data_IF_471808229013
#
_entry.id   IF_471808229013
#
_cell.length_a   1.000
_cell.length_b   1.000
_cell.length_c   1.000
_cell.angle_alpha   90.00
_cell.angle_beta   90.00
_cell.angle_gamma   90.00
#
_symmetry.space_group_name_H-M   'P 1'
#
loop_
_entity.id
_entity.type
_entity.pdbx_description
1 polymer ?
#
# COMPACT_ATOMS: atom_id res chain seq x y z
N UNK A 1 1.43 -12.06 -0.02
CA UNK A 1 0.35 -12.38 -0.69
C UNK A 1 -0.66 -12.65 1.22
N UNK A 2 -0.30 -12.61 1.91
CA UNK A 2 -0.54 -12.88 3.62
C UNK A 2 -1.68 -11.70 3.85
N UNK A 3 -0.98 -10.59 3.97
CA UNK A 3 -1.56 -9.20 4.04
C UNK A 3 -2.42 -8.97 2.87
N UNK A 4 -2.52 -9.13 1.78
CA UNK A 4 -3.39 -9.05 0.66
C UNK A 4 -5.01 -9.68 1.00
N UNK A 5 -4.95 -10.78 1.44
CA UNK A 5 -5.85 -11.60 1.75
C UNK A 5 -6.68 -10.88 2.85
N UNK A 6 -5.70 -10.63 4.74
CA UNK A 6 -6.08 -9.60 5.17
C UNK A 6 -7.21 -8.67 4.78
N UNK A 7 -6.61 -7.70 3.80
CA UNK A 7 -7.07 -6.63 3.54
C UNK A 7 -8.39 -7.09 3.03
N UNK A 8 -8.32 -8.08 2.13
CA UNK A 8 -9.85 -8.09 1.48
C UNK A 8 -10.83 -8.74 2.02
N UNK A 9 -10.57 -9.61 3.13
CA UNK A 9 -11.69 -10.05 4.18
C UNK A 9 -11.93 -8.66 5.11
N UNK A 10 -11.18 -8.18 5.48
CA UNK A 10 -11.36 -6.71 6.35
C UNK A 10 -12.63 -5.80 5.39
N UNK A 11 -12.16 -5.42 4.27
CA UNK A 11 -13.60 -5.13 3.21
C UNK A 11 -14.29 -5.97 2.81
N UNK A 12 -14.74 -7.43 2.98
CA UNK A 12 -15.89 -7.82 3.21
C UNK A 12 -16.64 -7.98 4.53
N UNK A 13 -16.09 -8.21 6.00
CA UNK A 13 -16.60 -8.08 6.95
C UNK A 13 -17.22 -6.64 7.47
N UNK A 14 -16.42 -5.37 6.77
CA UNK A 14 -17.14 -4.42 6.46
C UNK A 14 -18.27 -3.95 5.52
N UNK A 15 -18.52 -5.47 5.33
CA UNK A 15 -20.05 -5.29 4.48
C UNK A 15 -19.70 -4.66 3.08
N UNK A 16 -18.81 -4.31 2.68
CA UNK A 16 -18.14 -3.88 1.01
C UNK A 16 -17.93 -5.25 0.43
N UNK A 17 -18.28 -4.72 -1.03
CA UNK A 17 -17.60 -5.96 -2.13
C UNK A 17 -16.35 -5.27 -3.36
N UNK A 18 -15.59 -6.08 -3.38
CA UNK A 18 -14.60 -5.78 -4.22
C UNK A 18 -15.13 -5.97 -5.82
N UNK A 19 -15.35 -4.94 -6.45
CA UNK A 19 -16.16 -4.86 -7.18
C UNK A 19 -14.79 -4.73 -9.24
N UNK A 20 -13.33 -4.61 -8.63
CA UNK A 20 -12.68 -4.61 -9.64
C UNK A 20 -11.58 -3.99 -8.82
N UNK A 21 -10.35 -4.49 -9.40
CA UNK A 21 -9.18 -5.33 -8.56
C UNK A 21 -8.13 -5.22 -9.93
N UNK A 22 -7.51 -3.84 -10.34
CA UNK A 22 -6.63 -3.85 -11.53
C UNK A 22 -5.26 -3.49 -11.47
N UNK A 23 -4.37 -4.34 -11.80
CA UNK A 23 -3.01 -4.70 -11.16
C UNK A 23 -2.24 -3.41 -12.30
N UNK A 24 -1.41 -2.90 -11.26
CA UNK A 24 0.02 -2.16 -11.75
C UNK A 24 -0.59 -0.75 -11.97
N UNK A 25 -1.84 -0.39 -11.98
CA UNK A 25 -2.61 0.84 -12.55
C UNK A 25 -2.04 1.97 -11.81
N UNK A 26 -1.22 2.42 -11.09
CA UNK A 26 -0.87 3.23 -10.49
C UNK A 26 0.74 3.33 -10.83
N UNK A 27 1.16 4.36 -11.64
CA UNK A 27 2.55 4.82 -11.99
C UNK A 27 2.94 6.07 -10.70
N UNK A 28 4.31 5.63 -10.00
CA UNK A 28 4.60 6.87 -9.02
C UNK A 28 5.71 7.37 -9.39
N UNK A 29 5.92 8.51 -9.54
CA UNK A 29 6.94 9.32 -9.43
C UNK A 29 8.32 8.80 -8.72
N UNK A 30 9.13 9.10 -8.56
CA UNK A 30 10.26 8.68 -7.97
C UNK A 30 10.60 9.79 -7.09
N UNK A 31 10.52 9.51 -5.75
CA UNK A 31 10.40 10.86 -4.86
C UNK A 31 12.08 10.90 -4.35
N UNK A 32 12.40 12.39 -3.89
CA UNK A 32 13.73 12.69 -3.83
C UNK A 32 14.13 12.22 -2.87
N UNK A 33 13.66 11.30 -1.74
CA UNK A 33 14.32 11.03 -0.36
C UNK A 33 14.59 9.49 -0.24
N UNK A 34 14.87 8.62 -1.60
CA UNK A 34 15.02 7.14 -1.58
C UNK A 34 16.15 6.33 -1.17
N UNK A 35 17.12 7.43 -1.17
CA UNK A 35 18.28 7.18 -0.02
C UNK A 35 18.34 7.04 1.45
N UNK A 36 17.32 7.77 2.09
CA UNK A 36 16.70 7.46 2.92
C UNK A 36 15.97 6.58 3.33
N UNK A 37 15.22 6.09 2.59
CA UNK A 37 14.19 4.91 2.71
C UNK A 37 14.93 3.49 4.01
N UNK A 38 13.95 3.13 4.68
CA UNK A 38 14.20 1.48 5.36
C UNK A 38 14.74 0.59 4.35
N UNK A 39 14.53 0.62 3.37
CA UNK A 39 14.76 -0.35 2.43
C UNK A 39 16.07 -0.15 1.78
N UNK A 40 17.29 1.07 1.52
CA UNK A 40 17.99 1.74 1.11
C UNK A 40 19.49 1.33 1.15
N UNK A 41 19.74 0.39 2.56
CA UNK A 41 20.36 -0.19 3.56
C UNK A 41 20.86 -1.39 3.03
N UNK A 42 19.55 -2.06 2.75
CA UNK A 42 19.31 -3.66 2.27
C UNK A 42 19.48 -3.98 1.03
N UNK A 43 19.85 -2.87 -0.01
CA UNK A 43 19.40 -2.86 -1.56
C UNK A 43 21.30 -3.27 -1.68
N UNK A 44 21.51 -4.53 -2.89
CA UNK A 44 22.62 -4.57 -3.19
C UNK A 44 23.75 -3.82 -4.40
N UNK A 45 22.42 -2.85 -4.14
CA UNK A 45 23.00 -1.82 -5.29
C UNK A 45 22.41 -0.68 -4.71
N UNK A 46 23.25 0.30 -5.34
CA UNK A 46 22.55 1.88 -4.31
C UNK A 46 22.63 2.83 -5.60
N UNK A 47 21.72 3.00 -6.58
CA UNK A 47 21.68 3.64 -7.56
C UNK A 47 20.19 4.00 -7.83
N UNK A 48 20.26 5.21 -7.37
CA UNK A 48 18.60 5.89 -7.81
C UNK A 48 18.15 5.73 -8.95
N UNK A 49 16.93 5.28 -9.25
CA UNK A 49 15.94 5.37 -10.44
C UNK A 49 16.03 6.55 -11.11
N UNK A 50 16.04 6.46 -12.40
CA UNK A 50 16.02 7.54 -13.70
C UNK A 50 14.35 7.87 -13.51
N UNK A 51 14.48 9.49 -13.93
CA UNK A 51 13.17 10.16 -13.78
C UNK A 51 12.28 9.59 -14.33
N UNK A 52 12.18 8.96 -15.83
CA UNK A 52 11.39 7.87 -16.26
C UNK A 52 11.14 6.74 -16.08
N UNK A 53 12.36 6.03 -15.49
CA UNK A 53 12.56 5.18 -14.65
C UNK A 53 11.28 4.76 -13.74
N UNK A 54 10.31 3.84 -13.51
CA UNK A 54 8.93 3.92 -12.93
C UNK A 54 9.04 2.53 -12.58
N UNK A 55 9.37 2.36 -11.28
CA UNK A 55 10.10 1.26 -10.69
C UNK A 55 8.38 1.03 -9.21
N UNK A 56 7.69 1.47 -8.66
CA UNK A 56 7.11 1.89 -7.81
C UNK A 56 4.87 2.07 -8.19
N UNK A 57 4.78 0.81 -8.03
CA UNK A 57 3.27 0.56 -8.43
C UNK A 57 2.06 0.04 -7.74
N UNK A 58 1.14 0.33 -8.09
CA UNK A 58 -0.10 0.01 -6.87
C UNK A 58 -1.16 -0.77 -7.83
N UNK A 59 -1.84 -1.55 -7.37
CA UNK A 59 -3.41 -2.09 -8.33
C UNK A 59 -4.16 -0.14 -7.64
N UNK A 60 -5.31 -0.63 -8.15
CA UNK A 60 -6.36 0.35 -8.16
C UNK A 60 -7.26 -0.98 -7.91
N UNK A 61 -8.33 -0.42 -6.61
CA UNK A 61 -9.62 -1.53 -6.07
C UNK A 61 -10.56 -0.32 -6.02
N UNK A 62 -11.53 -0.75 -6.89
CA UNK A 62 -13.11 -0.11 -6.47
C UNK A 62 -13.84 -1.58 -6.02
N UNK A 63 -14.06 -0.62 -4.85
CA UNK A 63 -15.25 -1.34 -3.49
C UNK A 63 -16.71 -0.41 -3.51
N UNK A 64 -17.75 -1.42 -3.51
CA UNK A 64 -19.31 -1.04 -3.34
C UNK A 64 -19.69 -1.32 -1.99
N UNK A 65 -20.16 -0.66 -1.38
CA UNK A 65 -20.92 -0.22 0.13
C UNK A 65 -22.22 -1.44 -0.19
N UNK A 66 -21.87 -2.38 0.28
CA UNK A 66 -23.85 -3.02 0.64
C UNK A 66 -24.19 -2.94 1.82
N UNK A 67 -23.54 -3.29 2.88
CA UNK A 67 -24.61 -3.16 3.93
C UNK A 67 -23.82 -1.60 5.14
N UNK A 68 -22.45 -2.35 4.63
CA UNK A 68 -21.64 -0.76 5.49
C UNK A 68 -20.87 -1.13 6.69
N UNK A 69 -19.74 -0.75 6.97
CA UNK A 69 -19.56 -0.60 8.54
C UNK A 69 -20.22 -0.28 9.40
N UNK A 70 -20.00 -0.46 10.69
CA UNK A 70 -20.70 0.24 12.19
C UNK A 70 -19.10 0.84 12.14
N UNK A 71 -18.94 2.01 12.54
CA UNK A 71 -17.34 2.50 12.36
C UNK A 71 -17.44 3.02 14.41
N UNK A 72 -16.31 2.67 15.24
CA UNK A 72 -16.13 3.60 15.92
C UNK A 72 -15.30 4.28 16.03
N UNK A 73 -15.44 5.65 16.38
CA UNK A 73 -14.42 6.42 16.08
C UNK A 73 -13.36 6.69 17.49
N UNK A 74 -11.91 6.26 16.80
CA UNK A 74 -11.45 5.86 17.65
C UNK A 74 -9.77 6.48 17.46
N UNK A 75 -8.62 6.82 18.54
CA UNK A 75 -7.79 7.09 17.99
C UNK A 75 -6.58 5.69 17.95
N UNK A 76 -6.20 5.79 16.98
CA UNK A 76 -5.03 5.08 16.56
C UNK A 76 -3.53 4.89 17.23
N UNK A 77 -3.05 4.38 17.85
CA UNK A 77 -2.00 4.51 18.65
C UNK A 77 -0.94 3.74 17.74
N UNK A 78 0.41 3.75 17.59
CA UNK A 78 1.67 3.46 17.24
C UNK A 78 1.49 3.90 15.45
N UNK A 79 2.85 3.44 15.30
CA UNK A 79 2.85 3.26 13.78
C UNK A 79 1.95 3.14 12.40
N UNK A 80 1.33 3.97 11.82
CA UNK A 80 0.72 3.44 10.72
C UNK A 80 1.38 3.25 9.57
N UNK A 81 2.49 3.67 9.15
CA UNK A 81 3.36 3.64 7.86
C UNK A 81 3.96 2.26 7.54
N UNK A 82 4.76 2.09 8.80
CA UNK A 82 5.54 1.12 9.04
C UNK A 82 4.92 -0.26 9.24
N UNK A 83 5.53 -1.73 8.74
CA UNK A 83 5.54 -2.80 9.67
C UNK A 83 5.94 -3.84 9.13
N UNK A 84 6.33 -4.90 9.27
CA UNK A 84 7.44 -5.94 8.64
C UNK A 84 7.60 -5.83 7.40
N UNK A 85 6.45 -5.52 6.27
CA UNK A 85 7.02 -5.92 4.87
C UNK A 85 7.07 -4.19 4.24
N UNK A 86 6.79 -2.83 5.00
CA UNK A 86 6.89 -1.40 4.92
C UNK A 86 8.13 -1.35 4.61
N UNK A 87 8.84 -0.70 3.38
CA UNK A 87 10.34 -0.31 3.13
C UNK A 87 10.39 0.96 2.65
N UNK A 88 9.53 1.89 2.82
CA UNK A 88 9.87 3.06 1.78
C UNK A 88 9.38 4.62 2.38
N UNK A 89 9.44 3.76 3.91
CA UNK A 89 9.77 5.69 4.39
C UNK A 89 10.80 5.87 5.18
#
# INVERSE_FOLDING_TARGET
YAKWREIQRFLLEAGAVIAELRDAFHDYVNWPYIDHMRSWPHLPVHRLPGREEIWYRSALIRIEVVEGPTIEERRYEGDIFADEEAATT
#
